data_IF_100644555181
#
_entry.id   IF_100644555181
#
_cell.length_a   1.000
_cell.length_b   1.000
_cell.length_c   1.000
_cell.angle_alpha   90.00
_cell.angle_beta   90.00
_cell.angle_gamma   90.00
#
_symmetry.space_group_name_H-M   'P 1'
#
loop_
_entity.id
_entity.type
_entity.pdbx_description
1 polymer ?
#
# COMPACT_ATOMS: atom_id res chain seq x y z
N UNK A 1 -29.16 44.46 48.48
CA UNK A 1 -28.36 44.52 47.80
C UNK A 1 -26.42 44.16 48.00
N UNK A 2 -26.37 44.23 49.20
CA UNK A 2 -25.39 43.60 49.92
C UNK A 2 -25.25 41.92 49.09
N UNK A 3 -26.57 40.90 49.92
CA UNK A 3 -26.10 39.67 49.80
C UNK A 3 -26.18 38.86 48.34
N UNK A 4 -26.75 40.09 47.37
CA UNK A 4 -26.18 39.55 45.89
C UNK A 4 -24.65 39.20 45.08
N UNK A 5 -23.78 40.51 46.11
CA UNK A 5 -22.71 41.03 46.09
C UNK A 5 -21.61 39.71 46.08
N UNK A 6 -22.31 39.46 47.80
CA UNK A 6 -21.24 37.87 48.42
C UNK A 6 -21.45 36.81 47.47
N UNK A 7 -22.97 36.15 46.61
CA UNK A 7 -22.98 35.21 45.81
C UNK A 7 -22.13 35.24 45.04
N UNK A 8 -22.15 36.30 44.48
CA UNK A 8 -21.45 36.55 43.17
C UNK A 8 -19.89 36.40 42.96
N UNK A 9 -19.19 37.10 44.66
CA UNK A 9 -18.07 36.09 45.21
C UNK A 9 -17.34 35.02 45.20
N UNK A 10 -18.68 34.35 46.40
CA UNK A 10 -18.60 33.30 46.76
C UNK A 10 -18.13 32.27 45.40
N UNK A 11 -19.16 32.43 44.34
CA UNK A 11 -18.99 31.75 42.87
C UNK A 11 -17.89 31.91 42.01
N UNK A 12 -17.10 33.05 41.86
CA UNK A 12 -16.20 33.27 41.51
C UNK A 12 -15.14 32.46 41.91
N UNK A 13 -15.02 32.82 43.04
CA UNK A 13 -14.11 31.92 43.95
C UNK A 13 -14.44 30.17 44.38
N UNK A 14 -14.93 29.63 43.96
CA UNK A 14 -15.54 28.33 43.68
C UNK A 14 -14.88 27.55 41.94
N UNK A 15 -15.43 28.87 41.41
CA UNK A 15 -15.03 28.85 39.92
C UNK A 15 -13.24 28.66 39.74
N UNK A 16 -12.89 29.53 40.40
CA UNK A 16 -11.24 30.07 40.17
C UNK A 16 -10.70 28.87 41.14
N UNK A 17 -11.07 27.97 42.59
CA UNK A 17 -10.99 26.90 42.88
C UNK A 17 -11.15 25.70 41.81
N UNK A 18 -11.82 25.50 41.04
CA UNK A 18 -11.76 24.57 40.21
C UNK A 18 -11.08 24.60 39.41
N UNK A 19 -10.96 25.42 38.58
CA UNK A 19 -9.91 25.78 37.18
C UNK A 19 -8.47 25.93 38.13
N UNK A 20 -8.49 26.32 39.49
CA UNK A 20 -6.92 26.21 40.06
C UNK A 20 -7.02 24.64 39.90
N UNK A 21 -8.04 23.28 40.41
CA UNK A 21 -7.85 22.22 40.45
C UNK A 21 -7.48 21.29 38.85
N UNK A 22 -8.11 22.00 37.66
CA UNK A 22 -8.33 21.13 36.74
C UNK A 22 -6.89 21.62 36.41
N UNK A 23 -6.20 22.83 36.37
CA UNK A 23 -5.30 23.64 36.27
C UNK A 23 -3.64 23.13 36.62
N UNK A 24 -3.85 22.45 38.18
CA UNK A 24 -2.72 22.10 38.90
C UNK A 24 -2.51 20.41 38.40
N UNK A 25 -2.57 20.30 37.39
CA UNK A 25 -1.24 19.03 36.98
C UNK A 25 -0.50 18.63 37.98
N UNK A 26 -0.51 17.15 38.32
CA UNK A 26 0.61 17.23 39.67
C UNK A 26 1.92 17.67 38.90
N UNK A 27 2.64 18.29 39.48
CA UNK A 27 4.32 18.27 39.02
C UNK A 27 5.05 17.66 39.96
N UNK A 28 4.82 16.46 40.18
CA UNK A 28 5.55 16.20 41.11
C UNK A 28 4.94 14.63 40.75
N UNK A 29 6.03 14.33 39.04
CA UNK A 29 6.39 12.82 38.20
C UNK A 29 7.04 12.88 37.36
N UNK A 30 8.01 13.46 37.00
CA UNK A 30 8.44 13.45 35.81
C UNK A 30 9.42 11.69 35.66
N UNK A 31 8.32 10.95 35.64
CA UNK A 31 8.67 9.82 35.03
C UNK A 31 8.35 9.85 33.34
N UNK A 32 8.73 9.11 32.53
CA UNK A 32 7.99 9.50 31.04
C UNK A 32 6.56 8.77 31.08
N UNK A 33 5.92 9.40 30.23
CA UNK A 33 4.70 9.25 30.33
C UNK A 33 4.54 7.78 29.62
N UNK A 34 3.81 7.04 30.18
CA UNK A 34 3.87 5.41 29.59
C UNK A 34 2.44 5.60 28.17
N UNK A 35 2.31 6.35 27.78
CA UNK A 35 1.13 6.61 26.33
C UNK A 35 1.92 7.82 25.35
N UNK A 36 2.76 7.43 25.11
CA UNK A 36 3.64 7.93 23.24
C UNK A 36 3.51 6.31 23.17
N UNK A 37 3.15 6.25 22.14
CA UNK A 37 2.91 5.07 21.37
C UNK A 37 4.01 4.47 21.17
N UNK A 38 4.76 3.58 21.54
CA UNK A 38 6.08 2.91 21.65
C UNK A 38 6.44 3.09 19.79
N UNK A 39 7.24 4.05 19.43
CA UNK A 39 7.49 4.48 18.46
C UNK A 39 8.54 2.62 18.02
N UNK A 40 7.94 1.91 17.25
CA UNK A 40 7.95 0.68 17.37
C UNK A 40 9.75 0.87 16.58
N UNK A 41 10.62 0.52 17.75
CA UNK A 41 11.69 0.08 17.45
C UNK A 41 11.48 -0.99 16.42
N UNK A 42 12.48 -0.65 14.97
CA UNK A 42 12.28 -0.87 13.91
C UNK A 42 12.88 -2.05 14.02
N UNK A 43 12.17 -3.53 14.07
CA UNK A 43 13.15 -5.10 14.40
C UNK A 43 14.21 -4.90 13.38
N UNK A 44 15.49 -4.82 13.47
CA UNK A 44 16.22 -4.87 12.60
C UNK A 44 15.95 -6.16 11.97
N UNK A 45 15.49 -5.63 10.85
CA UNK A 45 15.03 -6.03 9.44
C UNK A 45 16.33 -7.07 9.44
N UNK A 46 15.96 -8.90 9.56
CA UNK A 46 16.81 -9.65 9.05
C UNK A 46 16.65 -9.89 7.63
N UNK A 47 17.59 -9.15 7.03
CA UNK A 47 17.80 -9.09 5.78
C UNK A 47 18.75 -10.23 5.07
N UNK A 48 17.97 -11.19 5.89
CA UNK A 48 18.98 -12.33 5.03
C UNK A 48 18.12 -12.87 3.93
N UNK A 49 18.00 -12.51 2.70
CA UNK A 49 17.58 -14.15 1.67
C UNK A 49 17.94 -15.73 2.13
N UNK A 50 17.90 -15.61 3.38
CA UNK A 50 18.51 -17.25 3.67
C UNK A 50 17.97 -18.09 3.30
N UNK A 51 18.37 -18.29 1.67
CA UNK A 51 18.16 -19.82 1.61
C UNK A 51 17.96 -21.13 2.18
N UNK A 52 18.54 -21.09 3.37
CA UNK A 52 18.83 -22.41 4.73
C UNK A 52 17.47 -22.59 5.75
N UNK A 53 16.48 -22.33 5.09
CA UNK A 53 15.36 -22.94 6.17
C UNK A 53 14.52 -24.07 5.63
N UNK A 54 14.06 -23.76 4.19
CA UNK A 54 13.50 -24.94 3.77
C UNK A 54 13.34 -25.50 2.49
N UNK A 55 13.59 -26.46 2.13
CA UNK A 55 13.59 -27.37 0.97
C UNK A 55 12.14 -27.20 -0.31
N UNK A 56 11.03 -27.32 0.55
CA UNK A 56 10.20 -26.69 -0.09
C UNK A 56 10.14 -25.69 -1.23
N UNK A 57 10.43 -24.42 0.35
CA UNK A 57 10.51 -22.70 -0.73
C UNK A 57 11.55 -22.93 -1.88
N UNK A 58 12.55 -23.55 -1.61
CA UNK A 58 13.92 -23.52 -2.40
C UNK A 58 13.81 -24.30 -3.63
N UNK A 59 12.59 -25.25 -3.80
CA UNK A 59 12.28 -26.05 -5.17
C UNK A 59 11.43 -24.92 -6.13
N UNK A 60 10.94 -24.04 -5.00
CA UNK A 60 9.87 -23.28 -5.90
C UNK A 60 10.42 -22.00 -5.56
N UNK A 61 10.88 -21.31 -5.57
CA UNK A 61 11.49 -20.40 -5.39
C UNK A 61 12.48 -20.28 -6.61
N UNK A 62 12.24 -19.10 -7.43
CA UNK A 62 13.05 -18.86 -8.53
C UNK A 62 13.63 -17.07 -8.30
N UNK A 63 14.98 -17.20 -7.97
CA UNK A 63 15.71 -15.26 -7.88
C UNK A 63 15.55 -15.42 -9.26
N UNK A 64 15.93 -16.31 -10.39
CA UNK A 64 16.10 -15.71 -12.10
C UNK A 64 14.98 -15.15 -12.15
N UNK A 65 13.88 -15.50 -11.55
CA UNK A 65 12.28 -14.78 -12.04
C UNK A 65 11.84 -13.10 -12.35
N UNK A 66 12.30 -12.11 -13.17
CA UNK A 66 11.52 -11.13 -13.01
C UNK A 66 10.28 -11.05 -13.12
N UNK A 67 9.47 -10.04 -11.85
CA UNK A 67 8.60 -9.85 -11.86
C UNK A 67 7.69 -8.95 -13.10
N UNK A 68 8.64 -8.34 -13.38
CA UNK A 68 7.68 -6.95 -14.53
C UNK A 68 8.21 -7.25 -15.69
N UNK A 69 7.32 -6.44 -16.88
CA UNK A 69 7.81 -6.45 -18.31
C UNK A 69 8.95 -5.68 -18.36
N UNK A 70 10.17 -5.85 -19.22
CA UNK A 70 11.10 -5.13 -18.82
C UNK A 70 11.17 -4.13 -20.53
N UNK A 71 10.23 -4.16 -21.40
CA UNK A 71 10.32 -3.17 -22.28
C UNK A 71 10.14 -4.44 -23.79
N UNK A 72 10.05 -3.42 -24.86
CA UNK A 72 9.70 -4.20 -26.14
C UNK A 72 10.44 -5.30 -26.80
N UNK A 73 11.47 -5.85 -26.14
CA UNK A 73 12.75 -6.55 -26.35
C UNK A 73 12.31 -8.21 -25.62
N UNK A 74 11.27 -7.69 -24.22
CA UNK A 74 11.12 -9.21 -23.49
C UNK A 74 10.59 -10.09 -24.27
N UNK A 75 11.48 -11.11 -24.54
CA UNK A 75 10.43 -12.11 -25.32
C UNK A 75 9.81 -13.23 -24.44
N UNK A 76 8.34 -13.55 -24.19
CA UNK A 76 7.78 -14.36 -23.79
C UNK A 76 7.95 -15.59 -24.15
N UNK A 77 8.37 -16.54 -24.36
CA UNK A 77 7.79 -18.05 -24.56
C UNK A 77 6.77 -18.46 -24.86
N UNK A 78 6.37 -19.10 -25.98
CA UNK A 78 5.59 -19.55 -27.02
C UNK A 78 4.45 -20.46 -26.06
N UNK A 79 4.77 -21.34 -25.50
CA UNK A 79 4.17 -22.06 -24.39
C UNK A 79 3.40 -21.06 -23.31
N UNK A 80 4.34 -20.18 -22.36
CA UNK A 80 3.65 -19.18 -21.74
C UNK A 80 2.79 -18.13 -22.14
N UNK A 81 2.64 -18.20 -23.42
CA UNK A 81 1.99 -16.93 -23.78
C UNK A 81 0.54 -17.84 -24.69
N UNK A 82 0.80 -18.97 -25.16
CA UNK A 82 -0.35 -19.61 -25.64
C UNK A 82 -1.03 -20.26 -23.90
N UNK A 83 -0.27 -20.48 -23.30
CA UNK A 83 -1.21 -20.68 -21.58
C UNK A 83 -1.59 -19.43 -21.26
N UNK A 84 -0.88 -18.32 -21.45
CA UNK A 84 -2.27 -17.04 -21.33
C UNK A 84 -3.20 -16.43 -21.73
N UNK A 85 -2.99 -16.97 -22.94
CA UNK A 85 -4.68 -16.48 -23.55
C UNK A 85 -5.27 -17.58 -23.21
N UNK A 86 -5.63 -18.52 -22.74
CA UNK A 86 -6.07 -19.27 -22.64
C UNK A 86 -6.95 -18.79 -20.86
N UNK A 87 -6.31 -18.38 -20.18
CA UNK A 87 -6.86 -17.66 -19.20
C UNK A 87 -8.15 -16.78 -19.46
N UNK A 88 -8.54 -16.30 -19.84
CA UNK A 88 -9.89 -15.59 -20.71
C UNK A 88 -10.34 -15.82 -21.82
N UNK A 89 -10.08 -17.44 -22.65
CA UNK A 89 -10.09 -17.43 -24.04
C UNK A 89 -10.09 -16.36 -25.06
N UNK A 90 -9.08 -15.70 -24.78
CA UNK A 90 -8.30 -15.10 -25.94
C UNK A 90 -8.07 -15.84 -27.16
N UNK A 91 -8.66 -15.60 -28.41
CA UNK A 91 -7.81 -15.89 -29.89
C UNK A 91 -6.46 -16.11 -30.28
N UNK A 92 -6.05 -16.87 -30.34
CA UNK A 92 -4.25 -16.99 -30.76
C UNK A 92 -3.85 -16.38 -32.15
N UNK A 93 -4.82 -15.61 -32.80
CA UNK A 93 -4.65 -14.98 -33.88
C UNK A 93 -4.09 -13.08 -33.19
N UNK A 94 -3.54 -13.07 -31.80
CA UNK A 94 -3.28 -11.71 -31.50
C UNK A 94 -1.83 -11.47 -31.67
N UNK A 95 -1.89 -10.56 -32.11
CA UNK A 95 -0.57 -9.39 -32.39
C UNK A 95 0.05 -9.25 -31.17
N UNK A 96 0.55 -9.57 -30.20
CA UNK A 96 1.04 -9.21 -29.00
C UNK A 96 2.14 -8.73 -28.79
N UNK A 97 3.04 -9.02 -29.78
CA UNK A 97 4.21 -7.85 -30.36
C UNK A 97 3.62 -6.58 -30.13
N UNK A 98 2.79 -5.93 -31.48
CA UNK A 98 2.44 -5.03 -31.54
C UNK A 98 1.50 -4.59 -30.50
N UNK A 99 0.98 -5.07 -29.76
CA UNK A 99 0.41 -4.46 -28.25
C UNK A 99 1.22 -4.16 -27.25
N UNK A 100 2.27 -4.96 -27.08
CA UNK A 100 3.21 -4.47 -26.46
C UNK A 100 4.44 -2.88 -26.69
N UNK A 101 4.00 -3.32 -27.94
CA UNK A 101 5.20 -2.17 -28.65
C UNK A 101 4.12 -0.91 -28.32
N UNK A 102 3.13 -0.77 -28.76
CA UNK A 102 2.24 0.07 -27.83
C UNK A 102 2.38 0.70 -26.74
N UNK A 103 2.16 -0.75 -26.24
CA UNK A 103 1.97 -0.53 -24.46
C UNK A 103 3.05 0.67 -24.24
N UNK A 104 3.93 0.21 -24.33
CA UNK A 104 5.68 0.86 -24.19
C UNK A 104 6.09 2.24 -25.13
N UNK A 105 5.13 2.79 -25.99
CA UNK A 105 5.38 4.06 -26.38
C UNK A 105 4.69 4.96 -25.37
N UNK A 106 3.25 4.40 -24.55
CA UNK A 106 2.63 5.36 -24.04
C UNK A 106 3.03 5.29 -22.28
N UNK A 107 3.49 3.60 -21.76
CA UNK A 107 4.21 3.75 -20.41
C UNK A 107 5.80 4.02 -20.53
N UNK A 108 6.42 4.46 -19.55
CA UNK A 108 8.08 4.61 -19.51
C UNK A 108 8.10 2.91 -19.46
N UNK A 109 8.77 2.27 -19.95
CA UNK A 109 9.93 1.57 -19.40
C UNK A 109 10.48 1.31 -17.82
N UNK A 110 9.93 0.39 -17.22
CA UNK A 110 10.73 0.54 -16.29
C UNK A 110 12.29 0.79 -16.02
N UNK A 111 13.11 1.45 -15.33
CA UNK A 111 14.59 1.58 -15.45
C UNK A 111 15.00 0.09 -14.49
N UNK A 112 15.84 -0.29 -15.34
CA UNK A 112 16.29 -2.08 -14.95
C UNK A 112 16.52 -2.11 -13.46
N UNK A 113 16.28 -3.09 -13.08
CA UNK A 113 16.16 -3.76 -12.12
C UNK A 113 15.82 -2.88 -10.71
N UNK A 114 14.47 -2.66 -10.63
CA UNK A 114 14.02 -2.11 -9.50
C UNK A 114 14.12 -2.25 -8.52
N UNK A 115 14.36 -3.66 -8.05
CA UNK A 115 15.26 -4.51 -6.64
C UNK A 115 16.70 -4.37 -6.87
N UNK A 116 16.75 -3.88 -5.86
CA UNK A 116 18.78 -3.66 -5.42
C UNK A 116 18.68 -4.40 -4.13
N UNK A 117 19.26 -5.39 -4.63
CA UNK A 117 19.23 -6.49 -3.25
C UNK A 117 20.35 -6.10 -2.16
N UNK A 118 20.87 -5.01 -2.04
CA UNK A 118 21.85 -4.90 -0.97
C UNK A 118 21.09 -3.41 -0.30
N UNK A 119 19.94 -3.59 -0.89
CA UNK A 119 19.30 -2.20 0.23
C UNK A 119 18.03 -3.57 0.84
N UNK A 120 17.97 -3.23 2.24
CA UNK A 120 16.71 -3.94 2.98
C UNK A 120 15.40 -3.40 2.65
N UNK A 121 14.17 -4.18 2.04
CA UNK A 121 13.27 -3.14 2.20
C UNK A 121 12.32 -4.03 2.94
N UNK A 122 11.48 -2.96 3.70
CA UNK A 122 9.94 -3.76 4.61
C UNK A 122 9.36 -3.31 3.39
N UNK A 123 8.15 -4.72 3.30
CA UNK A 123 6.59 -4.24 2.34
C UNK A 123 5.92 -4.74 3.35
N UNK A 124 4.36 -3.79 2.88
CA UNK A 124 3.39 -4.46 4.07
C UNK A 124 2.25 -5.07 2.91
N UNK A 125 2.19 -6.12 2.40
CA UNK A 125 1.11 -6.44 1.36
C UNK A 125 -0.49 -6.47 2.22
N UNK A 126 -1.50 -5.79 1.43
CA UNK A 126 -2.78 -5.36 2.10
C UNK A 126 -3.46 -5.89 1.31
N UNK A 127 -4.41 -6.97 2.13
CA UNK A 127 -5.36 -7.67 1.37
C UNK A 127 -6.79 -7.21 1.43
N UNK A 128 -7.83 -7.48 1.14
CA UNK A 128 -9.07 -6.90 1.42
C UNK A 128 -9.93 -7.86 2.05
N UNK A 129 -9.38 -8.85 2.83
CA UNK A 129 -10.10 -9.43 3.88
C UNK A 129 -10.75 -8.68 5.53
N UNK A 130 -12.45 -8.89 5.42
CA UNK A 130 -13.07 -8.16 6.86
C UNK A 130 -12.25 -8.58 7.82
N UNK A 131 -11.27 -9.66 7.74
CA UNK A 131 -10.82 -9.76 9.31
C UNK A 131 -9.80 -8.53 9.75
N UNK A 132 -9.13 -7.73 8.84
CA UNK A 132 -8.54 -6.43 8.79
C UNK A 132 -9.80 -5.32 9.87
N UNK A 133 -10.71 -5.53 9.85
CA UNK A 133 -11.94 -4.69 10.40
C UNK A 133 -11.94 -4.79 12.22
N UNK A 134 -11.07 -3.79 12.51
CA UNK A 134 -11.09 -3.48 14.24
C UNK A 134 -9.77 -4.04 14.23
N UNK A 135 -8.79 -4.51 13.35
CA UNK A 135 -7.11 -5.14 14.33
C UNK A 135 -6.26 -4.07 14.48
N UNK A 136 -6.76 -2.61 14.15
CA UNK A 136 -5.79 -1.88 14.93
C UNK A 136 -4.54 -1.78 14.08
N UNK A 137 -4.21 -2.07 12.79
CA UNK A 137 -2.64 -2.60 12.03
C UNK A 137 -2.37 -1.49 11.17
N UNK A 138 -3.16 0.09 11.45
CA UNK A 138 -3.21 0.48 10.34
C UNK A 138 -1.59 1.37 10.20
N UNK A 139 -1.54 1.67 11.68
CA UNK A 139 0.35 2.19 12.04
C UNK A 139 1.09 1.30 11.47
N UNK A 140 0.79 0.17 11.82
CA UNK A 140 2.04 -0.65 11.79
C UNK A 140 2.44 -0.98 10.26
N UNK A 141 0.94 -1.07 9.92
CA UNK A 141 0.64 -1.02 8.03
C UNK A 141 2.06 -0.02 7.12
N UNK A 142 2.10 1.07 7.81
CA UNK A 142 2.03 2.03 7.29
C UNK A 142 3.48 2.56 7.34
N UNK A 143 3.92 2.21 8.52
CA UNK A 143 5.86 2.09 9.09
C UNK A 143 6.14 1.26 7.72
N UNK A 144 6.33 0.27 6.99
CA UNK A 144 6.96 -0.25 6.07
C UNK A 144 7.28 0.51 4.55
N UNK A 145 8.34 0.28 4.16
CA UNK A 145 8.71 1.16 3.04
C UNK A 145 7.63 1.12 2.05
N UNK A 146 7.22 0.30 1.19
CA UNK A 146 6.16 -0.29 0.61
C UNK A 146 5.42 -0.88 1.08
N UNK A 147 4.11 -0.29 0.79
CA UNK A 147 2.56 -1.12 1.02
C UNK A 147 1.82 -0.84 -0.11
N UNK A 148 1.69 -2.37 -0.24
CA UNK A 148 1.33 -2.67 -1.59
C UNK A 148 -0.03 -3.39 -1.27
N UNK A 149 -1.30 -2.85 -2.15
CA UNK A 149 -2.42 -2.82 -2.33
C UNK A 149 -3.22 -3.36 -3.44
N UNK A 150 -4.50 -3.43 -3.60
CA UNK A 150 -4.95 -4.19 -4.76
C UNK A 150 -6.73 -4.48 -4.34
N UNK A 151 -6.96 -3.91 -6.08
CA UNK A 151 -8.09 -4.18 -6.28
C UNK A 151 -8.81 -2.58 -5.59
N UNK A 152 -10.24 -3.11 -5.53
CA UNK A 152 -11.08 -1.93 -4.54
C UNK A 152 -11.20 -2.02 -3.30
N UNK A 153 -9.90 -1.49 -3.01
CA UNK A 153 -9.31 -1.77 -1.33
C UNK A 153 -9.84 -0.73 -1.03
N UNK A 154 -10.75 -0.04 -0.01
CA UNK A 154 -10.85 0.16 0.87
C UNK A 154 -10.37 1.30 1.72
N UNK A 155 -9.58 2.53 1.71
CA UNK A 155 -8.85 3.23 2.96
C UNK A 155 -10.47 4.16 4.28
N UNK A 156 -10.85 5.00 2.94
CA UNK A 156 -11.26 5.73 3.75
C UNK A 156 -12.46 5.19 4.77
N UNK A 157 -12.29 5.61 6.44
CA UNK A 157 -13.03 5.04 7.39
C UNK A 157 -12.60 4.14 7.77
N UNK A 158 -11.77 3.35 7.27
CA UNK A 158 -10.64 2.10 8.00
C UNK A 158 -9.47 2.27 8.24
N UNK A 159 -8.66 3.57 8.45
CA UNK A 159 -7.34 3.43 8.12
C UNK A 159 -6.98 3.23 9.37
N UNK A 160 -7.32 3.57 10.64
CA UNK A 160 -7.05 2.38 11.82
C UNK A 160 -6.50 1.36 11.55
N UNK A 161 -6.81 0.48 10.68
CA UNK A 161 -6.63 -0.64 11.09
C UNK A 161 -6.00 -0.85 9.58
N UNK A 162 -6.43 -0.30 8.24
CA UNK A 162 -5.75 -0.66 6.82
C UNK A 162 -4.46 0.31 6.73
N UNK A 163 -4.44 1.20 7.69
CA UNK A 163 -3.50 2.37 7.32
C UNK A 163 -3.87 3.51 6.40
N UNK A 164 -2.96 4.29 6.28
CA UNK A 164 -3.62 5.46 5.01
C UNK A 164 -1.98 5.26 3.81
N UNK A 165 -1.31 4.94 3.88
CA UNK A 165 -0.27 4.38 2.91
C UNK A 165 -0.47 3.42 1.92
N UNK A 166 0.08 4.29 0.88
CA UNK A 166 -0.35 3.25 -0.78
C UNK A 166 1.50 3.89 -1.67
N UNK A 167 1.62 2.92 -1.88
CA UNK A 167 2.69 2.97 -2.58
C UNK A 167 2.96 2.19 -3.94
N UNK A 168 2.15 1.23 -4.11
CA UNK A 168 1.96 0.52 -5.12
C UNK A 168 1.04 -0.46 -5.45
N UNK A 169 -0.34 0.05 -6.13
CA UNK A 169 -1.55 -0.46 -6.60
C UNK A 169 -1.19 -1.88 -7.53
N UNK A 170 -2.12 -2.62 -7.13
CA UNK A 170 -2.44 -3.68 -8.19
C UNK A 170 -3.59 -3.47 -8.64
N UNK A 171 -4.02 -3.83 -9.77
CA UNK A 171 -5.44 -3.70 -10.47
C UNK A 171 -5.16 -4.11 -11.72
N UNK A 172 -6.14 -4.87 -12.56
CA UNK A 172 -6.76 -5.13 -13.53
C UNK A 172 -8.03 -4.25 -14.36
N UNK A 173 -8.26 -4.08 -15.40
CA UNK A 173 -9.40 -3.21 -15.63
C UNK A 173 -10.95 -3.22 -14.96
N UNK A 174 -11.40 -4.50 -15.03
CA UNK A 174 -12.34 -4.48 -14.02
C UNK A 174 -11.97 -4.15 -12.69
N UNK A 175 -11.10 -4.32 -12.63
CA UNK A 175 -10.87 -3.78 -10.85
C UNK A 175 -10.50 -2.01 -10.70
N UNK A 176 -10.27 -1.56 -11.82
CA UNK A 176 -9.74 -0.51 -11.69
C UNK A 176 -10.41 0.55 -10.63
N UNK A 177 -9.21 1.51 -10.40
CA UNK A 177 -9.69 2.73 -9.42
C UNK A 177 -8.89 3.45 -9.50
N UNK A 178 -9.50 4.92 -9.04
CA UNK A 178 -8.48 6.17 -9.41
C UNK A 178 -6.85 6.16 -8.28
N UNK A 179 -6.40 6.35 -8.92
CA UNK A 179 -4.73 6.34 -7.87
C UNK A 179 -4.35 7.79 -7.79
N UNK A 180 -3.90 7.94 -6.25
CA UNK A 180 -3.43 9.39 -5.89
C UNK A 180 -2.23 9.65 -6.23
N UNK A 181 -1.91 10.62 -6.80
CA UNK A 181 -0.37 11.30 -6.98
C UNK A 181 0.65 10.31 -6.04
N UNK A 182 2.05 9.71 -6.82
CA UNK A 182 2.93 9.03 -6.30
C UNK A 182 2.59 7.43 -6.37
N UNK A 183 1.50 7.33 -6.14
CA UNK A 183 1.28 5.64 -6.22
C UNK A 183 1.65 4.77 -7.72
N UNK A 184 2.02 3.44 -7.46
CA UNK A 184 2.92 3.17 -8.96
C UNK A 184 1.79 1.98 -8.92
N UNK A 185 1.01 2.42 -10.21
CA UNK A 185 0.17 1.20 -10.99
C UNK A 185 0.86 -0.10 -11.30
N UNK A 186 0.41 -0.83 -10.51
CA UNK A 186 1.07 -2.85 -11.08
C UNK A 186 0.01 -3.06 -11.67
N UNK A 187 -0.61 -3.25 -13.20
CA UNK A 187 -1.11 -3.93 -13.84
C UNK A 187 -1.14 -5.47 -13.90
N UNK A 188 -2.25 -6.33 -13.68
CA UNK A 188 -2.39 -7.62 -13.85
C UNK A 188 -2.71 -7.73 -15.19
N UNK A 189 -2.14 -8.06 -16.63
CA UNK A 189 -2.87 -8.51 -17.62
C UNK A 189 -3.32 -9.94 -17.69
N UNK A 190 -4.68 -10.69 -17.81
CA UNK A 190 -5.28 -11.32 -17.99
C UNK A 190 -5.49 -12.25 -19.86
N UNK A 191 -5.74 -10.84 -20.43
CA UNK A 191 -5.77 -10.81 -21.94
C UNK A 191 -5.00 -9.41 -22.54
N UNK A 192 -5.23 -9.67 -23.39
CA UNK A 192 -4.38 -8.59 -24.74
C UNK A 192 -5.41 -7.51 -24.43
N UNK A 193 -6.45 -7.24 -24.11
CA UNK A 193 -7.15 -6.23 -24.36
C UNK A 193 -7.04 -5.41 -22.77
N UNK A 194 -6.57 -6.01 -21.93
CA UNK A 194 -5.87 -5.40 -20.60
C UNK A 194 -4.37 -4.54 -20.86
N UNK A 195 -3.57 -5.27 -21.64
CA UNK A 195 -2.86 -4.13 -21.97
C UNK A 195 -3.12 -3.01 -22.91
N UNK A 196 -3.94 -2.91 -23.72
CA UNK A 196 -4.86 -2.13 -24.47
C UNK A 196 -5.57 -0.95 -23.49
N UNK A 197 -6.24 -1.46 -23.19
CA UNK A 197 -6.87 -0.45 -21.56
C UNK A 197 -6.04 0.09 -21.10
N UNK A 198 -5.06 -0.35 -20.75
CA UNK A 198 -4.11 1.01 -19.83
C UNK A 198 -3.27 1.24 -21.21
N UNK A 199 -3.11 1.34 -22.29
CA UNK A 199 -2.50 1.94 -23.56
C UNK A 199 -3.34 3.25 -23.35
N UNK A 200 -4.65 3.00 -23.81
CA UNK A 200 -5.87 3.75 -24.21
C UNK A 200 -6.11 4.95 -22.70
N UNK A 201 -6.25 4.35 -21.56
CA UNK A 201 -6.51 4.88 -20.20
C UNK A 201 -5.40 5.92 -19.86
N UNK A 202 -4.19 5.82 -20.27
CA UNK A 202 -3.24 6.76 -20.58
C UNK A 202 -2.58 7.54 -21.64
N UNK A 203 -3.49 7.73 -22.80
CA UNK A 203 -3.72 8.22 -23.83
C UNK A 203 -4.77 8.84 -24.02
N UNK A 204 -6.35 8.14 -25.03
CA UNK A 204 -6.92 8.33 -25.84
C UNK A 204 -8.11 8.08 -25.54
N UNK A 205 -8.47 7.53 -23.97
CA UNK A 205 -9.70 7.60 -23.47
C UNK A 205 -11.01 6.66 -23.84
N UNK A 206 -10.55 5.96 -25.17
CA UNK A 206 -11.23 4.88 -25.73
C UNK A 206 -11.99 4.18 -24.76
N UNK A 207 -11.09 3.59 -24.52
CA UNK A 207 -11.17 1.75 -23.83
C UNK A 207 -11.88 2.13 -22.49
N UNK A 208 -12.61 2.55 -21.66
CA UNK A 208 -12.88 2.62 -20.15
C UNK A 208 -13.50 1.67 -19.42
#
# INVERSE_FOLDING_TARGET
MLCQRHAHVVLALCLLLVLWQCFRAPTAGLGPFSWAPTLLTPSAARCTAGTRGSAWFNAHYNTAMGPLLTGTAHELSSDVVQWWLTLQGSSSGVHLQAITQQLFTVLPTPPGSVWDPSRCRTCAVVGNSGRLNGSGHGLRIDAHDWVLRMNRAKITGFEMDVGMRTTHHFMYPESAVNLGPGVHLVLIPFKPLDLQWVASAFSTGELT
#
